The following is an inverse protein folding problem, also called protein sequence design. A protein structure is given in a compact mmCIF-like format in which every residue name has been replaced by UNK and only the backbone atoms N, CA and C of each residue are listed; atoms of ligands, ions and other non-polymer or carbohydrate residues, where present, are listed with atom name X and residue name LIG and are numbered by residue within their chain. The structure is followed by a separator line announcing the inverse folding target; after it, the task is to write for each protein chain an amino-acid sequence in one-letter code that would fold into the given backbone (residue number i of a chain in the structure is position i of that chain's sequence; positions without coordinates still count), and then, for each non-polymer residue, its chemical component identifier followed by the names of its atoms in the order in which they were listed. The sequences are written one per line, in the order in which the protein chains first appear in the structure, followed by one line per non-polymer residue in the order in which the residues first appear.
data_IF_289095390013
#
_entry.id   IF_289095390013
#
_cell.length_a   1.000
_cell.length_b   1.000
_cell.length_c   1.000
_cell.angle_alpha   90.00
_cell.angle_beta   90.00
_cell.angle_gamma   90.00
#
_symmetry.space_group_name_H-M   'P 1'
#
loop_
_entity.id
_entity.type
_entity.pdbx_description
1 polymer ?
#
# COMPACT_ATOMS: atom_id res chain seq x y z
N UNK A 1 5.88 -15.99 -12.25
CA UNK A 1 5.65 -16.78 -11.02
C UNK A 1 5.35 -16.00 -10.38
N UNK A 2 4.83 -15.98 -9.18
CA UNK A 2 5.07 -15.57 -7.51
C UNK A 2 5.14 -16.56 -6.59
N UNK A 3 6.07 -16.36 -5.92
CA UNK A 3 6.44 -16.91 -4.54
C UNK A 3 5.46 -16.62 -3.34
N UNK A 4 5.04 -17.51 -3.04
CA UNK A 4 4.01 -16.66 -1.40
C UNK A 4 3.80 -17.23 -0.39
N UNK A 5 3.42 -16.86 1.03
CA UNK A 5 2.80 -17.59 2.18
C UNK A 5 1.96 -16.97 2.58
N UNK A 6 0.75 -17.46 3.29
CA UNK A 6 -0.04 -17.45 3.90
C UNK A 6 -1.47 -18.10 2.92
N UNK A 7 -2.40 -17.47 3.09
CA UNK A 7 -4.08 -17.85 2.21
C UNK A 7 -4.09 -17.34 1.04
N UNK A 8 -3.88 -17.93 0.11
CA UNK A 8 -4.06 -17.28 -1.34
C UNK A 8 -5.34 -16.48 -1.56
N UNK A 9 -6.76 -17.29 -1.24
CA UNK A 9 -7.56 -16.68 -1.63
C UNK A 9 -7.75 -15.13 -1.60
N UNK A 10 -6.78 -14.45 -0.40
CA UNK A 10 -6.37 -12.92 0.09
C UNK A 10 -5.99 -11.76 -1.43
N UNK A 11 -5.68 -12.93 -2.58
CA UNK A 11 -5.02 -12.10 -3.36
C UNK A 11 -6.26 -11.32 -4.61
N UNK A 12 -7.43 -11.82 -4.44
CA UNK A 12 -8.22 -11.84 -5.25
C UNK A 12 -9.23 -10.53 -4.15
N UNK A 13 -9.51 -10.27 -2.80
CA UNK A 13 -9.87 -9.80 -1.87
C UNK A 13 -10.22 -8.21 -2.29
N UNK A 14 -8.75 -7.67 -2.87
CA UNK A 14 -9.25 -5.73 -3.26
C UNK A 14 -8.42 -5.08 -2.22
N UNK A 15 -8.85 -4.09 -1.70
CA UNK A 15 -8.71 -3.48 -0.89
C UNK A 15 -8.00 -1.96 -0.54
N UNK A 16 -7.11 -1.74 -0.24
CA UNK A 16 -6.56 -0.13 0.09
C UNK A 16 -5.29 -0.56 -0.10
N UNK A 17 -4.20 -0.19 -1.17
CA UNK A 17 -2.91 0.04 -1.12
C UNK A 17 -2.42 0.97 -0.23
N UNK A 18 -1.13 0.98 0.48
CA UNK A 18 -1.22 2.17 1.36
C UNK A 18 0.87 2.14 0.91
N UNK A 19 1.10 3.25 0.27
CA UNK A 19 2.59 3.23 0.48
C UNK A 19 3.08 5.09 0.61
N UNK A 20 4.88 4.52 0.85
CA UNK A 20 5.20 5.80 1.26
C UNK A 20 6.62 6.04 2.08
N UNK A 21 7.07 7.06 2.23
CA UNK A 21 8.17 7.31 2.82
C UNK A 21 8.76 6.22 4.27
N UNK A 22 9.90 5.72 3.32
CA UNK A 22 10.76 4.91 4.64
C UNK A 22 11.06 5.64 5.89
N UNK A 23 11.44 7.05 5.74
CA UNK A 23 12.33 7.45 7.15
C UNK A 23 10.58 8.98 7.46
N UNK A 24 9.86 8.57 8.19
CA UNK A 24 8.95 10.02 8.51
C UNK A 24 8.86 9.88 10.33
N UNK A 25 8.10 10.81 10.84
CA UNK A 25 8.29 11.13 12.02
C UNK A 25 7.00 10.80 12.65
N UNK A 26 6.96 10.09 13.93
CA UNK A 26 6.04 9.29 14.78
C UNK A 26 4.58 9.42 14.54
N UNK A 27 4.23 11.36 13.87
CA UNK A 27 2.89 11.65 13.99
C UNK A 27 2.50 11.05 12.57
N UNK A 28 3.19 11.51 11.68
CA UNK A 28 2.67 10.06 10.16
C UNK A 28 2.45 8.46 10.54
N UNK A 29 3.38 8.15 11.28
CA UNK A 29 3.70 6.53 11.56
C UNK A 29 2.13 6.27 12.30
N UNK A 30 1.47 7.55 13.31
CA UNK A 30 0.44 7.10 13.81
C UNK A 30 -0.90 7.47 13.31
N UNK A 31 -0.61 8.45 12.38
CA UNK A 31 -1.64 8.63 11.50
C UNK A 31 -2.02 7.51 10.51
N UNK A 32 -0.92 6.93 9.65
CA UNK A 32 -0.71 5.84 8.69
C UNK A 32 -1.60 4.39 9.68
N UNK A 33 -0.96 4.02 10.86
CA UNK A 33 -1.55 3.53 11.62
C UNK A 33 -2.99 3.08 11.99
N UNK A 34 -3.58 4.33 11.74
CA UNK A 34 -5.39 4.97 11.87
C UNK A 34 -6.00 3.98 10.61
N UNK A 35 -5.32 4.61 9.41
CA UNK A 35 -5.94 4.24 8.25
C UNK A 35 -5.63 2.54 8.36
N UNK A 36 -4.52 2.16 8.82
CA UNK A 36 -4.85 0.85 8.67
C UNK A 36 -5.64 0.50 9.62
N UNK A 37 -6.06 0.62 10.67
CA UNK A 37 -7.08 0.40 11.91
C UNK A 37 -8.71 0.48 10.87
N UNK A 38 -8.63 1.70 10.18
CA UNK A 38 -9.96 1.74 9.46
C UNK A 38 -10.03 0.83 8.20
N UNK A 39 -9.49 0.39 7.58
CA UNK A 39 -9.44 -0.54 6.82
C UNK A 39 -9.45 -2.29 7.77
N UNK A 40 -9.20 -2.21 8.58
CA UNK A 40 -9.25 -3.38 9.08
C UNK A 40 -11.24 -3.51 9.75
N UNK A 41 -11.69 -2.34 10.45
CA UNK A 41 -13.05 -1.82 10.60
C UNK A 41 -13.71 -2.05 9.85
N UNK A 42 -12.96 -1.67 8.23
CA UNK A 42 -14.55 -1.48 6.81
C UNK A 42 -14.17 -3.11 6.83
N UNK A 43 -13.44 -4.33 7.40
CA UNK A 43 -13.45 -5.52 6.43
C UNK A 43 -12.67 -5.61 5.44
N UNK A 44 -12.03 -5.00 4.92
CA UNK A 44 -11.45 -4.92 3.67
C UNK A 44 -9.91 -4.75 3.97
N UNK A 45 -9.26 -5.69 2.97
CA UNK A 45 -7.66 -6.00 3.32
C UNK A 45 -6.94 -4.43 2.74
N UNK A 46 -5.68 -4.85 3.70
CA UNK A 46 -4.56 -3.55 3.42
C UNK A 46 -3.86 -4.31 2.67
N UNK A 47 -3.09 -3.87 1.44
CA UNK A 47 -1.92 -3.98 0.95
C UNK A 47 -0.45 -2.91 1.02
N UNK A 48 0.28 -3.59 1.11
CA UNK A 48 1.75 -2.70 0.83
C UNK A 48 2.80 -3.70 0.61
N UNK A 49 3.90 -3.04 0.78
CA UNK A 49 5.09 -3.38 0.22
C UNK A 49 6.13 -3.58 1.51
N UNK A 50 5.74 -3.99 2.58
CA UNK A 50 6.30 -4.19 4.01
C UNK A 50 7.81 -3.55 4.20
N UNK A 51 7.97 -2.41 3.05
CA UNK A 51 9.39 -1.43 3.64
C UNK A 51 9.35 -0.39 5.00
N UNK A 52 10.33 -0.07 5.50
CA UNK A 52 10.62 0.93 6.66
C UNK A 52 9.36 1.77 6.60
N UNK A 53 8.92 2.51 7.69
CA UNK A 53 8.64 3.69 7.50
C UNK A 53 6.60 3.51 7.31
N UNK A 54 6.20 4.22 6.78
CA UNK A 54 4.61 4.09 6.16
C UNK A 54 4.19 2.53 5.80
N UNK A 55 4.49 1.66 5.17
CA UNK A 55 4.20 0.03 4.76
C UNK A 55 3.83 -0.52 5.87
N UNK A 56 4.93 -0.54 6.73
CA UNK A 56 4.88 -0.97 7.95
C UNK A 56 3.90 -0.48 8.91
N UNK A 57 3.77 0.61 9.38
CA UNK A 57 2.82 0.88 9.96
C UNK A 57 1.45 0.75 9.49
N UNK A 58 1.14 1.10 8.15
CA UNK A 58 -0.14 0.51 7.52
C UNK A 58 -0.19 -0.89 7.55
N UNK A 59 0.46 -1.83 7.43
CA UNK A 59 0.15 -3.14 7.61
C UNK A 59 0.03 -3.61 9.20
N UNK A 60 0.99 -3.06 10.26
CA UNK A 60 0.58 -2.81 11.67
C UNK A 60 -0.17 -2.35 12.42
N UNK A 61 -1.24 -1.42 11.67
CA UNK A 61 -2.26 -1.03 12.37
C UNK A 61 -3.93 -1.67 11.41
N UNK A 62 -3.36 -2.07 10.50
CA UNK A 62 -4.52 -3.05 10.37
C UNK A 62 -4.24 -4.64 11.11
N UNK A 63 -3.31 -4.76 11.26
CA UNK A 63 -3.17 -6.23 11.87
C UNK A 63 -3.65 -6.00 13.42
N UNK A 64 -3.15 -5.33 14.25
CA UNK A 64 -3.35 -4.99 15.54
C UNK A 64 -4.94 -4.74 15.85
N UNK A 65 -5.78 -4.39 14.42
CA UNK A 65 -6.99 -4.53 14.70
C UNK A 65 -7.62 -5.26 14.59
N UNK A 66 -7.08 -6.84 14.28
CA UNK A 66 -7.56 -8.22 13.72
C UNK A 66 -7.68 -7.63 12.42
N UNK A 67 -7.57 -7.46 11.47
CA UNK A 67 -7.87 -7.01 10.13
C UNK A 67 -6.58 -7.95 9.15
N UNK A 68 -6.71 -7.88 7.66
CA UNK A 68 -6.36 -9.04 6.70
C UNK A 68 -4.87 -7.66 6.32
N UNK A 69 -3.73 -7.95 6.26
CA UNK A 69 -2.89 -7.46 5.22
C UNK A 69 -2.10 -8.27 4.21
N UNK A 70 -2.25 -7.71 3.33
CA UNK A 70 -1.37 -8.38 1.84
C UNK A 70 0.11 -7.65 1.45
N UNK A 71 1.07 -8.32 1.93
CA UNK A 71 2.57 -7.50 1.75
C UNK A 71 3.39 -8.01 0.53
N UNK A 72 3.48 -7.35 -0.53
CA UNK A 72 4.55 -7.25 -1.58
C UNK A 72 5.50 -7.06 -1.84
N UNK A 73 6.78 -8.09 -1.65
CA UNK A 73 8.10 -7.98 -0.97
C UNK A 73 8.92 -7.72 -2.51
N UNK A 74 10.35 -6.99 -2.00
CA UNK A 74 11.31 -7.04 -3.15
C UNK A 74 12.60 -7.30 -2.23
N UNK A 75 12.52 -7.85 -0.97
CA UNK A 75 13.53 -8.01 -0.84
C UNK A 75 13.34 -10.12 -0.39
N UNK A 76 14.18 -11.06 0.73
CA UNK A 76 13.78 -11.73 1.50
C UNK A 76 12.36 -12.60 1.94
N UNK A 77 11.92 -13.10 0.66
CA UNK A 77 10.28 -13.89 1.36
C UNK A 77 10.85 -14.38 2.43
N UNK A 78 11.69 -15.44 2.16
CA UNK A 78 12.05 -16.62 3.44
C UNK A 78 11.89 -15.86 4.69
N UNK A 79 13.10 -14.82 4.95
CA UNK A 79 13.55 -13.94 5.87
C UNK A 79 12.05 -13.47 6.82
N UNK A 80 11.29 -12.99 5.88
CA UNK A 80 10.16 -12.29 6.30
C UNK A 80 8.56 -13.74 6.72
N UNK A 81 8.68 -14.45 6.39
CA UNK A 81 7.88 -14.90 6.95
C UNK A 81 8.35 -16.02 8.39
N UNK A 82 9.89 -16.08 8.27
CA UNK A 82 10.51 -16.69 9.60
C UNK A 82 10.55 -15.58 10.72
N UNK A 83 10.32 -14.53 10.45
CA UNK A 83 10.24 -13.52 11.41
C UNK A 83 9.12 -13.72 12.60
N UNK A 84 9.02 -13.28 13.59
CA UNK A 84 8.38 -13.92 14.64
C UNK A 84 6.88 -13.26 14.31
N UNK A 85 7.28 -11.57 14.14
CA UNK A 85 5.94 -10.77 14.10
C UNK A 85 5.09 -11.02 13.11
N UNK A 86 5.31 -11.91 11.92
CA UNK A 86 4.42 -12.03 10.78
C UNK A 86 4.16 -13.47 11.31
N UNK A 87 4.59 -14.69 11.81
CA UNK A 87 4.65 -15.88 11.71
C UNK A 87 2.70 -16.29 12.62
N UNK A 88 2.50 -15.00 13.83
CA UNK A 88 0.97 -15.62 14.35
C UNK A 88 0.37 -15.00 12.81
N UNK A 89 0.62 -14.08 12.55
CA UNK A 89 -0.86 -13.53 11.81
C UNK A 89 -0.36 -14.15 10.64
N UNK A 90 0.61 -15.11 9.82
CA UNK A 90 0.51 -15.73 8.98
C UNK A 90 -0.60 -17.28 8.93
N UNK A 91 0.03 -17.91 10.31
CA UNK A 91 -0.75 -18.77 11.34
C UNK A 91 -2.50 -19.07 11.14
N UNK A 92 -2.65 -17.60 11.60
CA UNK A 92 -3.87 -16.79 11.58
C UNK A 92 -4.81 -16.60 10.45
N UNK A 93 -4.03 -16.96 9.30
CA UNK A 93 -4.68 -16.63 7.79
C UNK A 93 -4.83 -14.89 7.79
N UNK A 94 -4.49 -14.01 8.66
CA UNK A 94 -4.44 -12.29 8.31
C UNK A 94 -3.51 -11.85 7.61
N UNK A 95 -2.45 -12.56 7.66
CA UNK A 95 -1.31 -11.92 6.22
C UNK A 95 -1.16 -12.87 5.04
N UNK A 96 -0.73 -12.30 4.04
CA UNK A 96 -0.07 -13.18 3.30
C UNK A 96 0.66 -12.35 2.76
N UNK A 97 2.20 -13.08 2.40
CA UNK A 97 3.67 -12.37 1.89
C UNK A 97 3.62 -12.78 0.82
N UNK A 98 4.13 -12.19 -0.74
CA UNK A 98 3.91 -12.60 -1.82
C UNK A 98 5.69 -11.97 -2.16
N UNK A 99 6.45 -12.63 -2.92
CA UNK A 99 7.62 -12.18 -4.05
C UNK A 99 7.72 -12.15 -5.42
N UNK A 100 7.81 -11.75 -6.80
CA UNK A 100 7.76 -12.21 -8.00
C UNK A 100 9.34 -12.32 -8.14
N UNK A 101 9.97 -12.07 -6.94
CA UNK A 101 11.49 -12.91 -6.96
C UNK A 101 11.89 -14.37 -5.78
N UNK A 102 13.01 -14.46 -6.04
CA UNK A 102 13.42 -15.59 -5.50
C UNK A 102 13.32 -15.57 -4.16
N UNK A 103 12.92 -16.40 -3.39
CA UNK A 103 12.60 -16.23 -1.92
C UNK A 103 13.47 -15.66 -1.36
N UNK A 104 14.89 -16.04 -1.16
CA UNK A 104 15.93 -15.74 -0.88
C UNK A 104 16.70 -14.46 -1.38
N UNK A 105 16.09 -13.71 -2.35
CA UNK A 105 16.63 -12.59 -3.17
C UNK A 105 16.85 -11.56 -2.60
N UNK A 106 18.03 -10.89 -2.26
CA UNK A 106 18.48 -9.57 -1.51
C UNK A 106 17.79 -8.71 -1.93
N UNK A 107 17.62 -7.26 -1.12
CA UNK A 107 16.96 -6.45 -1.71
C UNK A 107 17.69 -5.36 -2.75
N UNK A 108 17.32 -4.99 -3.66
CA UNK A 108 17.87 -3.91 -5.16
C UNK A 108 16.70 -3.46 -5.05
N UNK A 109 16.93 -1.51 -5.49
CA UNK A 109 16.24 -0.98 -6.05
C UNK A 109 15.33 -1.00 -7.23
N UNK A 110 15.72 -2.18 -8.00
CA UNK A 110 14.68 -2.44 -9.15
C UNK A 110 14.17 -3.44 -8.53
N UNK A 111 14.19 -4.24 -8.19
CA UNK A 111 13.48 -5.25 -7.22
C UNK A 111 12.02 -4.29 -6.68
N UNK A 112 12.08 -3.47 -5.80
CA UNK A 112 11.32 -2.53 -4.88
C UNK A 112 10.54 -1.76 -5.99
N UNK A 113 11.23 -0.96 -7.24
CA UNK A 113 10.21 -0.42 -8.33
C UNK A 113 9.33 -1.21 -9.30
N UNK A 114 9.97 -2.47 -9.62
CA UNK A 114 9.09 -3.68 -10.05
C UNK A 114 7.94 -3.96 -9.31
N UNK A 115 8.25 -4.24 -8.17
CA UNK A 115 7.14 -4.61 -7.16
C UNK A 115 6.19 -3.75 -7.34
N UNK A 116 6.12 -2.42 -6.76
CA UNK A 116 5.40 -1.66 -6.95
C UNK A 116 3.88 -1.88 -7.01
N UNK A 117 4.30 -2.12 -8.81
CA UNK A 117 3.46 -2.36 -9.56
C UNK A 117 2.11 -3.69 -9.33
N UNK A 118 2.51 -4.53 -8.47
CA UNK A 118 2.10 -5.28 -7.69
C UNK A 118 1.04 -5.23 -6.74
N UNK A 119 1.67 -4.05 -5.66
CA UNK A 119 0.79 -3.68 -4.96
C UNK A 119 -0.39 -2.74 -5.45
N UNK A 120 -0.10 -2.06 -6.39
CA UNK A 120 -1.63 -1.07 -7.15
C UNK A 120 -2.27 -2.38 -7.83
N UNK A 121 -1.93 -3.44 -8.64
CA UNK A 121 -3.06 -4.09 -9.66
C UNK A 121 -3.92 -5.04 -8.47
N UNK A 122 -3.40 -5.25 -7.30
CA UNK A 122 -4.21 -6.15 -6.49
C UNK A 122 -4.82 -5.03 -5.64
N UNK A 123 -5.09 -4.37 -5.89
CA UNK A 123 -5.77 -2.71 -4.79
C UNK A 123 -6.98 -2.49 -5.87
N UNK A 124 -7.61 -1.76 -4.89
CA UNK A 124 -8.98 -1.52 -5.37
C UNK A 124 -8.94 0.36 -5.19
N UNK A 125 -8.05 0.85 -4.62
CA UNK A 125 -7.54 2.14 -4.63
C UNK A 125 -6.13 2.29 -4.22
N UNK A 126 -5.95 3.34 -4.32
CA UNK A 126 -4.30 3.28 -3.58
C UNK A 126 -3.92 5.38 -2.69
N UNK A 127 -3.53 5.02 -1.55
CA UNK A 127 -3.12 5.77 -0.46
C UNK A 127 -1.46 6.18 -1.22
N UNK A 128 -0.92 7.47 -1.70
CA UNK A 128 0.40 8.16 -1.07
C UNK A 128 0.33 8.73 -0.13
N UNK A 129 0.74 8.57 1.26
CA UNK A 129 0.99 9.09 2.17
C UNK A 129 1.85 10.19 2.34
N UNK A 130 3.02 9.64 1.57
CA UNK A 130 4.21 10.69 2.03
C UNK A 130 5.18 10.44 0.80
N UNK A 131 5.83 10.97 0.33
CA UNK A 131 6.89 10.74 -0.99
C UNK A 131 7.68 12.00 -0.60
N UNK A 132 8.72 11.77 -1.40
CA UNK A 132 9.28 12.77 -1.47
C UNK A 132 9.45 13.44 -2.88
N UNK A 133 9.43 15.08 -3.23
CA UNK A 133 9.22 14.86 -4.40
C UNK A 133 10.38 14.93 -5.56
N UNK A 134 10.08 14.12 -6.66
CA UNK A 134 10.59 13.63 -7.98
C UNK A 134 11.51 12.40 -7.60
N UNK A 135 11.79 12.22 -6.20
CA UNK A 135 12.71 11.22 -5.56
C UNK A 135 12.32 10.01 -5.28
N UNK A 136 12.57 8.86 -5.12
CA UNK A 136 12.54 7.47 -4.14
C UNK A 136 11.44 6.72 -5.27
N UNK A 137 11.12 5.22 -4.66
CA UNK A 137 10.50 4.24 -5.36
C UNK A 137 9.60 4.16 -5.25
N UNK A 138 8.71 5.44 -3.95
CA UNK A 138 7.13 5.69 -3.57
C UNK A 138 6.84 6.66 -4.87
N UNK A 139 7.73 7.79 -5.22
CA UNK A 139 6.92 8.83 -6.67
C UNK A 139 6.81 7.51 -7.59
N UNK A 140 8.15 7.54 -7.42
CA UNK A 140 8.81 6.98 -9.30
C UNK A 140 7.46 5.68 -9.28
N UNK A 141 6.79 4.93 -8.40
CA UNK A 141 5.47 3.87 -8.46
C UNK A 141 4.53 4.75 -8.32
N UNK A 142 4.23 5.85 -8.15
CA UNK A 142 2.96 6.67 -7.89
C UNK A 142 2.73 7.07 -9.39
N UNK A 143 4.19 7.61 -9.89
CA UNK A 143 4.01 8.51 -11.21
C UNK A 143 3.67 6.96 -12.64
N UNK A 144 4.03 6.25 -11.92
CA UNK A 144 4.19 5.05 -13.18
C UNK A 144 2.55 4.43 -13.35
N UNK A 145 2.16 4.20 -12.25
CA UNK A 145 0.56 3.93 -12.29
C UNK A 145 -0.14 5.22 -12.27
N UNK A 146 0.26 6.32 -12.31
CA UNK A 146 -0.83 7.46 -12.98
C UNK A 146 -0.74 7.26 -14.30
N UNK A 147 0.38 7.69 -15.00
CA UNK A 147 0.77 7.44 -16.48
C UNK A 147 0.69 5.94 -17.32
N UNK A 148 0.97 5.18 -16.89
CA UNK A 148 0.91 3.97 -17.44
C UNK A 148 -0.26 2.78 -16.87
N UNK A 149 0.59 2.33 -15.66
CA UNK A 149 -0.52 1.25 -15.09
C UNK A 149 -1.95 1.79 -15.09
N UNK A 150 -2.58 2.92 -14.40
CA UNK A 150 -3.63 2.85 -14.44
C UNK A 150 -4.98 1.51 -13.59
N UNK A 151 -4.02 1.01 -13.31
CA UNK A 151 -4.80 0.07 -12.36
C UNK A 151 -6.09 0.56 -11.42
N UNK A 152 -5.63 1.59 -10.72
CA UNK A 152 -6.68 1.73 -9.61
C UNK A 152 -6.49 3.52 -9.75
N UNK A 153 -7.39 3.75 -8.71
CA UNK A 153 -7.22 5.58 -8.63
C UNK A 153 -6.48 5.52 -7.30
N UNK A 154 -5.69 6.22 -7.48
CA UNK A 154 -4.42 7.15 -7.03
C UNK A 154 -5.01 8.16 -5.74
N UNK A 155 -4.90 8.33 -4.53
CA UNK A 155 -5.06 9.17 -3.85
C UNK A 155 -3.89 9.56 -3.24
N UNK A 156 -3.46 11.06 -2.95
CA UNK A 156 -2.80 11.36 -1.88
C UNK A 156 -2.98 12.18 -0.71
N UNK A 157 -2.38 12.10 0.69
CA UNK A 157 -2.39 12.72 1.48
C UNK A 157 -2.80 14.07 1.09
N UNK A 158 -3.31 15.09 1.86
CA UNK A 158 -2.85 16.29 1.59
C UNK A 158 -2.50 16.83 3.16
N UNK A 159 -1.69 17.77 3.41
CA UNK A 159 -1.67 18.52 4.03
C UNK A 159 -0.88 19.84 4.08
N UNK A 160 -0.18 20.82 4.72
CA UNK A 160 0.20 22.03 4.80
C UNK A 160 1.85 21.42 3.76
N UNK A 161 2.19 20.37 4.62
CA UNK A 161 3.72 20.16 4.39
C UNK A 161 3.90 19.31 2.83
N UNK A 162 2.87 18.50 2.14
CA UNK A 162 2.96 17.97 1.31
C UNK A 162 2.68 18.85 -0.19
N UNK A 163 1.92 19.93 -0.36
CA UNK A 163 1.50 20.68 -0.79
C UNK A 163 2.13 20.18 -2.66
N UNK A 164 3.75 20.59 -2.43
CA UNK A 164 4.21 20.06 -3.74
C UNK A 164 4.23 19.03 -4.46
N UNK A 165 4.53 18.20 -3.67
CA UNK A 165 4.35 16.62 -3.86
C UNK A 165 3.17 16.44 -4.44
N UNK A 166 2.07 16.81 -3.57
CA UNK A 166 0.65 16.75 -4.11
C UNK A 166 0.20 17.66 -5.12
N UNK A 167 0.40 18.72 -5.58
CA UNK A 167 -0.18 19.14 -6.64
C UNK A 167 1.01 18.95 -8.17
N UNK A 168 2.18 17.91 -8.06
CA UNK A 168 2.21 17.29 -8.98
C UNK A 168 2.04 16.21 -9.03
N UNK A 169 1.46 15.32 -8.71
CA UNK A 169 0.80 13.94 -8.02
C UNK A 169 -0.41 13.97 -9.07
N UNK A 170 -1.53 15.11 -8.55
CA UNK A 170 -2.56 15.88 -8.84
C UNK A 170 -2.32 16.22 -10.36
N UNK A 171 -1.31 16.83 -11.11
CA UNK A 171 -1.23 16.77 -11.92
C UNK A 171 -0.99 16.33 -13.20
N UNK A 172 -0.29 15.00 -12.47
CA UNK A 172 -0.31 13.72 -13.10
C UNK A 172 -1.92 12.78 -13.00
N UNK A 173 -2.93 13.25 -12.63
CA UNK A 173 -4.62 12.57 -12.22
C UNK A 173 -4.46 12.22 -10.75
N UNK A 174 -3.69 12.22 -9.87
CA UNK A 174 -4.36 11.67 -8.64
C UNK A 174 -5.06 12.21 -8.07
N UNK A 175 -5.84 11.97 -7.09
CA UNK A 175 -7.28 12.83 -6.20
C UNK A 175 -6.55 12.84 -4.92
N UNK A 176 -7.36 14.28 -4.23
CA UNK A 176 -6.36 14.18 -2.95
C UNK A 176 -7.35 13.47 -1.99
N UNK A 177 -6.97 12.62 -1.13
CA UNK A 177 -7.40 12.13 -0.05
C UNK A 177 -8.46 12.12 0.28
N UNK A 178 -9.50 12.09 0.68
CA UNK A 178 -10.98 12.40 1.69
C UNK A 178 -10.73 12.22 2.76
N UNK A 179 -9.78 11.60 3.59
CA UNK A 179 -9.94 11.41 5.01
C UNK A 179 -11.02 10.59 5.46
N UNK A 180 -11.53 9.60 5.38
CA UNK A 180 -12.55 8.89 5.51
C UNK A 180 -12.26 8.68 7.02
N UNK A 181 -13.50 8.75 7.91
CA UNK A 181 -13.49 8.70 9.08
C UNK A 181 -14.18 7.44 9.64
N UNK A 182 -14.94 6.93 9.14
CA UNK A 182 -15.99 5.74 8.87
C UNK A 182 -15.55 4.61 8.39
N UNK A 183 -15.41 3.41 8.98
CA UNK A 183 -15.52 2.30 8.15
C UNK A 183 -16.40 1.96 6.46
N UNK A 184 -17.68 2.84 6.90
CA UNK A 184 -18.58 2.59 5.82
C UNK A 184 -18.34 4.00 4.95
N UNK A 185 -17.78 5.14 4.97
CA UNK A 185 -16.92 5.81 4.17
C UNK A 185 -15.88 5.02 3.17
N UNK A 186 -15.11 4.92 3.81
CA UNK A 186 -14.13 3.88 3.32
C UNK A 186 -14.17 2.98 2.43
N UNK A 187 -15.28 2.29 2.38
CA UNK A 187 -15.53 0.82 1.55
C UNK A 187 -16.34 1.75 0.74
N UNK A 188 -17.41 2.59 1.05
CA UNK A 188 -17.39 3.66 -0.58
C UNK A 188 -16.77 3.51 -1.57
N UNK A 189 -15.77 4.37 -0.80
CA UNK A 189 -14.39 5.11 -1.56
C UNK A 189 -14.13 3.83 -2.63
N UNK A 190 -13.71 2.52 -1.85
CA UNK A 190 -13.11 1.67 -2.38
C UNK A 190 -13.63 0.99 -3.96
N UNK A 191 -15.93 0.77 -3.81
CA UNK A 191 -16.52 0.60 -4.23
C UNK A 191 -16.52 1.83 -5.40
N UNK A 192 -16.15 3.00 -5.13
CA UNK A 192 -16.99 3.83 -6.13
C UNK A 192 -15.65 3.24 -7.72
N UNK A 193 -16.23 3.11 -8.18
CA UNK A 193 -14.96 3.07 -9.74
C UNK A 193 -15.21 4.22 -10.06
N UNK A 194 -14.25 5.09 -9.94
CA UNK A 194 -13.84 6.27 -10.59
C UNK A 194 -13.45 6.11 -11.89
N UNK A 195 -14.01 5.84 -12.46
CA UNK A 195 -13.54 5.59 -14.29
C UNK A 195 -12.48 7.18 -14.32
N UNK A 196 -11.36 6.39 -14.69
CA UNK A 196 -10.03 7.35 -15.12
C UNK A 196 -10.57 8.39 -15.82
N UNK A 197 -10.98 9.35 -15.43
CA UNK A 197 -11.12 10.60 -17.07
C UNK A 197 -10.14 10.86 -18.02
N UNK A 198 -10.84 9.93 -19.25
CA UNK A 198 -9.83 10.00 -20.55
C UNK A 198 -10.00 11.57 -20.27
N UNK A 199 -8.38 12.12 -20.53
CA UNK A 199 -8.05 13.19 -21.32
C UNK A 199 -8.01 12.80 -22.48
N UNK A 200 -8.90 13.80 -23.22
CA UNK A 200 -8.77 13.74 -24.86
C UNK A 200 -7.56 14.47 -25.48
#
# INVERSE_FOLDING_TARGET
ILYGCGDAAMLDAGGLAVVGSRNVGDTLVEYTERIGRLVAEAGCSLISGGARGIDRAAMRGALEAGGQALGVLADSLERAVLNRENRDVLLENRLVLISPFDPLAIFNVGYAMYRNKLIYALADAALVVSSDYEKGGTWAGAVEQLERGRFVPVYVRVDEETGRVMEALQRKGALPWPNPDTPEALRELLTSRVSPKKTT
#
